data_IF_176557696846
#
_entry.id   IF_176557696846
#
_cell.length_a   1.000
_cell.length_b   1.000
_cell.length_c   1.000
_cell.angle_alpha   90.00
_cell.angle_beta   90.00
_cell.angle_gamma   90.00
#
_symmetry.space_group_name_H-M   'P 1'
#
loop_
_entity.id
_entity.type
_entity.pdbx_description
1 polymer ?
#
# COMPACT_ATOMS: atom_id res chain seq x y z
N UNK A 1 -3.51 2.45 2.50
CA UNK A 1 -2.45 0.75 2.38
C UNK A 1 -3.28 -0.32 2.28
N UNK A 2 -2.18 -1.42 2.00
CA UNK A 2 -2.74 -2.47 0.85
C UNK A 2 -4.30 -2.78 -0.44
N UNK A 3 -3.97 -1.27 -0.88
CA UNK A 3 -4.76 -0.98 -2.02
C UNK A 3 -3.57 -1.49 -3.54
N UNK A 4 -3.74 -2.03 -4.44
CA UNK A 4 -3.18 -2.06 -5.48
C UNK A 4 -3.81 -0.37 -6.38
N UNK A 5 -2.59 -0.18 -6.95
CA UNK A 5 -2.65 1.03 -8.11
C UNK A 5 -3.36 0.46 -8.91
N UNK A 6 -4.04 1.50 -9.58
CA UNK A 6 -4.85 1.30 -11.04
C UNK A 6 -3.82 1.97 -12.21
N UNK A 7 -3.43 3.03 -11.92
CA UNK A 7 -2.13 3.83 -12.76
C UNK A 7 -0.91 4.22 -12.57
N UNK A 8 -0.42 4.71 -13.48
CA UNK A 8 1.21 4.98 -13.06
C UNK A 8 1.13 6.53 -12.38
N UNK A 9 2.02 6.07 -10.85
CA UNK A 9 2.02 7.63 -9.91
C UNK A 9 3.13 8.45 -10.32
N UNK A 10 2.96 9.80 -10.74
CA UNK A 10 4.51 10.45 -11.03
C UNK A 10 4.42 11.30 -10.01
N UNK A 11 5.43 11.76 -9.94
CA UNK A 11 6.39 12.64 -9.17
C UNK A 11 6.11 14.34 -9.20
N UNK A 12 5.27 14.75 -9.16
CA UNK A 12 5.40 16.49 -9.09
C UNK A 12 5.96 17.24 -9.12
N UNK A 13 7.11 16.99 -8.11
CA UNK A 13 8.94 17.78 -8.00
C UNK A 13 9.92 16.58 -7.70
N UNK A 14 11.11 17.54 -7.84
CA UNK A 14 12.71 16.62 -7.61
C UNK A 14 12.09 16.23 -6.28
N UNK A 15 12.78 15.09 -5.55
CA UNK A 15 13.35 14.72 -4.23
C UNK A 15 14.46 14.50 -4.03
N UNK A 16 15.54 15.22 -4.12
CA UNK A 16 15.41 16.35 -2.74
C UNK A 16 15.02 17.55 -4.02
N UNK A 17 14.62 18.87 -3.08
CA UNK A 17 14.20 19.67 -4.60
C UNK A 17 14.91 20.58 -4.66
N UNK A 18 16.32 20.65 -4.26
CA UNK A 18 18.12 21.14 -4.23
C UNK A 18 18.98 20.13 -3.60
N UNK A 19 20.00 20.93 -3.85
CA UNK A 19 21.02 20.46 -3.91
C UNK A 19 21.13 20.62 -1.76
N UNK A 20 21.53 19.55 -1.09
CA UNK A 20 21.69 20.17 0.54
C UNK A 20 22.57 19.33 1.13
N UNK A 21 22.60 19.83 2.26
CA UNK A 21 23.93 19.34 3.41
C UNK A 21 23.06 17.68 3.70
N UNK A 22 24.09 16.80 3.86
CA UNK A 22 23.88 15.09 4.10
C UNK A 22 24.34 15.06 5.54
N UNK A 23 25.29 16.35 6.23
CA UNK A 23 25.56 15.94 7.70
C UNK A 23 25.52 17.95 7.94
N UNK A 24 25.69 17.82 9.06
CA UNK A 24 25.64 19.19 9.95
C UNK A 24 27.48 19.60 9.77
N UNK A 25 27.65 20.59 9.23
CA UNK A 25 29.27 21.23 9.18
C UNK A 25 29.32 22.46 8.21
N UNK A 26 30.22 22.87 7.63
CA UNK A 26 30.69 23.86 7.16
C UNK A 26 30.73 24.04 5.13
N UNK A 27 29.79 24.44 4.98
CA UNK A 27 30.17 24.75 3.29
C UNK A 27 31.13 25.25 3.09
N UNK A 28 31.46 24.62 2.06
CA UNK A 28 33.09 25.78 1.46
C UNK A 28 33.34 25.41 -0.21
N UNK A 29 34.05 26.06 -0.47
CA UNK A 29 34.67 25.71 -1.84
C UNK A 29 36.08 24.69 -2.02
N UNK A 30 35.81 23.97 -2.59
CA UNK A 30 36.88 22.85 -2.46
C UNK A 30 38.03 23.15 -2.97
N UNK A 31 38.31 24.47 -4.15
CA UNK A 31 39.31 25.26 -4.36
C UNK A 31 39.92 25.94 -3.14
N UNK A 32 39.28 26.32 -1.97
CA UNK A 32 40.06 26.77 -0.96
C UNK A 32 40.57 25.95 -0.31
N UNK A 33 40.37 24.97 -0.41
CA UNK A 33 41.40 23.62 0.95
C UNK A 33 42.00 22.84 -0.10
N UNK A 34 42.58 23.15 -1.26
CA UNK A 34 43.37 22.01 -1.70
C UNK A 34 44.60 22.23 -1.35
N UNK A 35 45.19 22.89 -0.62
CA UNK A 35 46.31 22.83 -0.09
C UNK A 35 46.05 22.65 1.94
N UNK A 36 45.07 21.96 2.19
CA UNK A 36 44.76 21.64 3.25
C UNK A 36 45.18 20.64 4.06
N UNK A 37 46.21 20.92 5.15
CA UNK A 37 47.15 19.74 5.47
C UNK A 37 47.27 19.51 6.99
N UNK A 38 47.79 18.59 7.59
CA UNK A 38 47.64 18.86 9.39
C UNK A 38 48.82 19.73 9.77
N UNK A 39 50.02 19.77 8.35
CA UNK A 39 51.22 20.57 8.79
C UNK A 39 51.20 22.01 8.32
N UNK A 40 49.67 22.09 7.60
CA UNK A 40 49.59 23.66 7.03
C UNK A 40 48.06 24.17 6.84
N UNK A 41 47.13 23.60 7.68
CA UNK A 41 45.71 23.65 8.09
C UNK A 41 45.54 25.14 7.24
N UNK A 42 43.83 24.88 6.42
CA UNK A 42 43.10 26.66 6.03
C UNK A 42 42.31 26.89 7.09
N UNK A 43 42.44 28.42 6.66
CA UNK A 43 41.57 28.93 7.56
C UNK A 43 40.58 29.68 6.92
N UNK A 44 39.69 29.29 7.26
CA UNK A 44 38.30 30.06 6.32
C UNK A 44 37.24 30.92 7.42
N UNK A 45 36.64 32.19 7.05
CA UNK A 45 35.85 32.73 7.86
C UNK A 45 34.16 32.66 8.18
N UNK A 46 33.44 32.18 8.69
CA UNK A 46 32.34 32.30 8.87
C UNK A 46 31.26 33.48 9.05
N UNK A 47 30.72 33.32 7.62
CA UNK A 47 30.15 34.45 6.95
C UNK A 47 28.69 34.49 7.43
N UNK A 48 28.13 33.04 7.75
CA UNK A 48 26.58 32.79 7.96
C UNK A 48 26.65 32.26 8.64
N UNK A 49 25.09 31.54 8.53
CA UNK A 49 24.57 30.19 9.26
C UNK A 49 23.43 29.88 8.47
N UNK A 50 22.88 28.84 8.04
CA UNK A 50 21.52 27.91 7.36
C UNK A 50 21.42 26.71 8.37
N UNK A 51 20.51 27.01 9.24
CA UNK A 51 19.60 26.02 9.72
C UNK A 51 18.80 25.21 8.36
N UNK A 52 18.20 23.96 8.75
CA UNK A 52 17.06 23.16 8.02
C UNK A 52 15.68 24.20 7.97
N UNK A 53 15.17 24.55 6.41
CA UNK A 53 14.35 25.47 5.75
C UNK A 53 14.48 26.84 6.08
N UNK A 54 15.66 27.18 5.82
CA UNK A 54 16.39 28.42 5.35
C UNK A 54 17.17 28.49 4.40
N UNK A 55 17.45 29.41 3.89
CA UNK A 55 18.03 29.77 2.49
C UNK A 55 19.16 31.20 3.20
N UNK A 56 20.97 30.58 2.30
CA UNK A 56 21.64 31.92 2.46
C UNK A 56 21.40 32.76 1.55
N UNK A 57 21.32 34.04 1.99
CA UNK A 57 21.44 35.04 1.09
C UNK A 57 22.50 35.90 0.80
N UNK A 58 23.45 35.15 -0.37
CA UNK A 58 24.60 35.46 -0.88
C UNK A 58 25.13 34.76 -1.61
N UNK A 59 26.53 34.19 -2.13
CA UNK A 59 27.84 33.06 -1.93
C UNK A 59 28.90 33.51 -1.24
N UNK A 60 29.09 32.15 -1.66
CA UNK A 60 30.47 32.11 -0.52
C UNK A 60 31.59 32.72 -1.21
N UNK A 61 32.76 33.42 -0.65
CA UNK A 61 33.64 33.77 -1.61
C UNK A 61 34.90 33.40 -1.09
N UNK A 62 36.17 33.67 -1.84
CA UNK A 62 37.16 32.98 -1.42
C UNK A 62 37.51 33.18 0.24
N UNK A 63 38.07 32.15 0.81
CA UNK A 63 38.84 32.16 1.94
C UNK A 63 37.50 32.11 3.10
N UNK A 64 36.27 32.65 2.63
CA UNK A 64 34.91 31.83 3.42
C UNK A 64 34.13 30.67 3.43
N UNK A 65 33.21 30.36 4.52
CA UNK A 65 32.93 29.17 5.15
C UNK A 65 31.21 29.76 5.43
N UNK A 66 30.23 28.92 5.08
CA UNK A 66 28.81 29.08 5.90
C UNK A 66 28.79 27.85 6.83
N UNK A 67 28.22 27.89 8.09
CA UNK A 67 27.97 26.96 8.67
C UNK A 67 26.30 26.14 8.39
N UNK A 68 26.37 24.59 8.15
CA UNK A 68 25.39 24.69 7.49
C UNK A 68 24.53 23.19 8.19
N UNK A 69 23.70 22.91 8.53
CA UNK A 69 22.44 22.06 9.03
C UNK A 69 22.26 21.00 7.61
N UNK A 70 22.18 19.64 8.48
CA UNK A 70 21.85 18.63 7.58
C UNK A 70 20.21 18.80 7.11
N UNK A 71 20.00 18.58 5.64
CA UNK A 71 18.91 19.06 5.16
C UNK A 71 18.86 20.53 4.95
N UNK A 72 19.50 21.67 4.71
CA UNK A 72 19.77 23.07 4.76
C UNK A 72 19.91 23.20 3.16
N UNK A 73 19.83 24.36 2.78
CA UNK A 73 19.90 24.10 0.79
C UNK A 73 21.74 24.62 0.86
N UNK A 74 22.44 23.60 -0.23
CA UNK A 74 24.05 24.59 0.00
C UNK A 74 24.16 25.72 -0.62
N UNK A 75 24.88 26.76 0.04
CA UNK A 75 24.96 28.01 -0.38
C UNK A 75 25.58 28.32 -1.67
N UNK A 76 25.18 29.11 -2.42
CA UNK A 76 25.65 29.60 -3.98
C UNK A 76 26.90 29.86 -3.52
N UNK A 77 28.01 28.73 -5.00
CA UNK A 77 29.34 29.46 -4.49
C UNK A 77 30.33 28.09 -3.34
N UNK A 78 29.31 27.79 -2.63
CA UNK A 78 29.97 26.27 -2.27
C UNK A 78 29.27 24.84 -2.99
N UNK A 79 30.98 24.24 -2.95
CA UNK A 79 31.02 22.59 -3.96
C UNK A 79 30.83 21.38 -2.92
N UNK A 80 30.87 21.76 -1.50
CA UNK A 80 31.48 20.83 -0.66
C UNK A 80 31.03 21.23 0.86
N UNK A 81 30.43 19.90 1.45
CA UNK A 81 30.52 20.12 3.13
C UNK A 81 31.21 19.29 3.70
N UNK A 82 32.03 20.29 4.99
CA UNK A 82 32.71 19.55 5.56
C UNK A 82 31.86 19.63 6.89
N UNK A 83 31.84 18.18 7.45
CA UNK A 83 31.26 18.20 8.79
C UNK A 83 32.33 18.39 10.23
N UNK A 84 31.26 18.85 11.00
CA UNK A 84 31.93 19.04 12.10
C UNK A 84 33.21 18.79 13.17
N UNK A 85 32.75 17.47 12.60
CA UNK A 85 34.18 16.79 13.98
C UNK A 85 35.28 16.21 13.24
N UNK A 86 35.26 17.41 12.00
CA UNK A 86 37.13 17.31 11.33
C UNK A 86 37.61 18.79 11.16
N UNK A 87 37.09 20.01 11.91
CA UNK A 87 37.38 21.05 12.12
C UNK A 87 37.30 21.71 12.98
N UNK A 88 38.35 22.48 12.92
CA UNK A 88 39.28 23.03 14.11
C UNK A 88 38.96 24.11 14.62
N UNK A 89 37.89 25.16 15.54
CA UNK A 89 37.73 26.16 15.64
C UNK A 89 38.57 27.34 16.25
N UNK A 90 38.75 28.04 15.38
CA UNK A 90 39.94 29.59 15.58
C UNK A 90 38.91 30.36 16.25
N UNK A 91 39.00 30.29 17.88
CA UNK A 91 38.30 31.44 18.57
C UNK A 91 36.61 31.33 17.92
N UNK A 92 35.58 31.48 19.14
CA UNK A 92 34.39 31.38 18.73
C UNK A 92 33.92 30.00 18.51
N UNK A 93 32.83 29.86 18.79
CA UNK A 93 31.97 28.88 18.75
C UNK A 93 31.51 27.79 17.06
N UNK A 94 32.32 28.46 16.04
CA UNK A 94 32.10 28.64 14.20
C UNK A 94 30.52 29.33 14.05
N UNK A 95 30.49 30.09 14.84
CA UNK A 95 29.00 31.14 14.06
C UNK A 95 29.66 31.92 13.55
N UNK A 96 28.54 32.77 12.94
CA UNK A 96 29.38 33.96 11.63
C UNK A 96 29.42 35.12 13.06
N UNK A 97 31.16 35.46 12.15
CA UNK A 97 31.87 36.76 12.86
C UNK A 97 33.28 35.74 13.65
N UNK A 98 33.59 34.38 13.36
CA UNK A 98 34.23 33.02 13.70
C UNK A 98 35.19 32.70 12.68
N UNK A 99 36.12 32.10 12.89
CA UNK A 99 37.01 31.63 11.85
C UNK A 99 37.42 29.94 12.03
N UNK A 100 37.40 29.26 11.44
CA UNK A 100 37.28 27.24 11.37
C UNK A 100 38.68 27.29 10.51
N UNK A 101 39.44 25.88 10.47
CA UNK A 101 40.07 26.01 10.29
C UNK A 101 40.25 23.92 9.78
N UNK A 102 40.46 23.85 8.57
CA UNK A 102 40.65 22.43 7.72
C UNK A 102 41.68 22.25 7.83
N UNK A 103 42.29 21.05 7.72
CA UNK A 103 43.53 20.16 8.04
C UNK A 103 43.65 19.21 7.12
N UNK A 104 42.71 19.39 6.07
CA UNK A 104 42.23 17.86 4.74
C UNK A 104 41.67 18.83 4.08
N UNK A 105 42.13 18.96 2.78
CA UNK A 105 41.64 19.01 1.53
C UNK A 105 39.51 18.18 1.20
N UNK A 106 39.08 18.62 0.99
CA UNK A 106 37.46 18.35 0.66
C UNK A 106 37.45 17.86 -0.65
N UNK A 107 36.93 16.73 -1.16
CA UNK A 107 36.94 16.48 -3.03
C UNK A 107 35.19 16.99 -3.04
N UNK A 108 35.20 17.71 -3.95
CA UNK A 108 33.76 18.04 -4.89
C UNK A 108 32.94 17.26 -4.64
N UNK A 109 31.29 18.56 -4.42
CA UNK A 109 30.29 17.55 -3.99
C UNK A 109 30.19 16.48 -2.44
N UNK A 110 31.20 16.37 -1.20
CA UNK A 110 31.34 15.62 -0.74
C UNK A 110 30.55 16.20 0.46
N UNK A 111 29.50 15.31 0.96
CA UNK A 111 28.57 15.96 1.83
C UNK A 111 27.52 16.06 1.26
N UNK A 112 26.70 16.29 0.00
CA UNK A 112 25.77 16.89 -0.30
C UNK A 112 25.14 16.17 -1.51
N UNK A 113 23.92 16.37 -1.16
CA UNK A 113 22.94 15.21 -1.81
C UNK A 113 22.27 16.53 -2.73
N UNK A 114 22.41 15.69 -4.42
CA UNK A 114 22.21 16.18 -5.61
C UNK A 114 20.40 16.64 -5.15
N UNK A 115 19.92 17.85 -6.23
CA UNK A 115 18.70 17.93 -6.63
C UNK A 115 18.62 16.58 -7.28
N UNK A 116 17.05 15.68 -7.22
CA UNK A 116 16.61 15.10 -8.28
C UNK A 116 16.94 13.73 -7.62
N UNK A 117 17.63 13.11 -6.31
CA UNK A 117 18.66 12.41 -6.11
C UNK A 117 18.12 11.20 -5.94
N UNK A 118 16.63 11.39 -5.55
CA UNK A 118 15.95 10.27 -5.22
C UNK A 118 14.60 9.69 -6.03
N UNK A 119 14.25 10.81 -6.75
CA UNK A 119 13.42 11.34 -7.80
C UNK A 119 13.49 12.36 -8.74
N UNK A 120 13.07 12.07 -10.02
CA UNK A 120 13.05 13.53 -10.82
C UNK A 120 11.73 13.81 -10.96
N UNK A 121 11.04 14.97 -11.29
CA UNK A 121 9.97 15.70 -11.62
C UNK A 121 9.68 14.94 -13.07
N UNK A 122 8.33 14.47 -12.92
CA UNK A 122 8.02 13.48 -14.09
C UNK A 122 8.52 12.02 -14.12
N UNK A 123 9.00 11.34 -13.02
CA UNK A 123 9.61 10.15 -13.13
C UNK A 123 8.55 9.28 -12.27
N UNK A 124 8.22 8.32 -12.81
CA UNK A 124 6.76 7.47 -11.81
C UNK A 124 7.71 6.69 -10.44
N UNK A 125 6.91 7.49 -9.41
CA UNK A 125 7.08 6.65 -8.24
C UNK A 125 6.47 5.42 -8.18
N UNK A 126 5.16 5.30 -8.06
CA UNK A 126 4.91 3.85 -7.86
C UNK A 126 4.09 3.26 -9.18
N UNK A 127 4.04 2.52 -9.62
CA UNK A 127 3.86 1.36 -11.09
C UNK A 127 2.30 1.28 -10.46
N UNK A 128 1.24 1.49 -11.75
CA UNK A 128 0.44 0.71 -11.69
C UNK A 128 0.39 -0.56 -11.65
N UNK A 129 -0.48 -1.24 -11.00
CA UNK A 129 -0.33 -3.37 -10.45
C UNK A 129 0.71 -3.51 -9.03
N UNK A 130 1.19 -2.27 -8.40
CA UNK A 130 1.68 -2.31 -7.08
C UNK A 130 0.78 -2.08 -6.06
N UNK A 131 1.00 -2.75 -4.76
CA UNK A 131 1.15 -2.39 -3.76
C UNK A 131 1.15 -1.59 -2.54
N UNK A 132 0.28 -0.45 -2.35
CA UNK A 132 0.60 0.73 -1.26
C UNK A 132 0.99 0.28 -0.06
N UNK A 133 2.55 0.61 0.50
CA UNK A 133 2.48 0.21 1.46
C UNK A 133 2.69 1.15 2.29
N UNK A 134 2.83 1.62 4.07
CA UNK A 134 3.03 2.37 4.69
C UNK A 134 4.21 3.22 4.28
N UNK A 135 5.31 2.44 3.69
CA UNK A 135 6.87 3.55 3.53
C UNK A 135 6.49 4.14 2.06
N UNK A 136 5.46 3.90 0.98
CA UNK A 136 4.83 4.17 -0.25
C UNK A 136 4.11 5.38 0.25
N UNK A 137 3.15 5.54 0.95
CA UNK A 137 2.55 6.13 1.16
C UNK A 137 3.14 7.60 1.71
N UNK A 138 4.19 7.52 2.59
CA UNK A 138 5.33 8.70 2.73
C UNK A 138 6.26 8.87 1.77
N UNK A 139 6.37 8.33 1.01
CA UNK A 139 7.46 8.82 -0.37
C UNK A 139 6.00 9.18 -1.38
N UNK A 140 4.99 9.20 -1.83
CA UNK A 140 4.18 9.54 -2.45
C UNK A 140 3.38 10.59 -2.03
N UNK A 141 3.70 11.27 -0.55
CA UNK A 141 3.30 12.41 0.28
C UNK A 141 4.60 13.20 0.00
N UNK A 142 5.73 12.99 -0.38
CA UNK A 142 6.55 13.73 -0.85
C UNK A 142 6.81 14.00 -2.06
N UNK A 143 6.29 13.11 -2.93
CA UNK A 143 6.27 13.60 -4.32
C UNK A 143 4.99 14.09 -4.94
N UNK A 144 4.44 14.61 -3.84
CA UNK A 144 3.40 15.68 -3.73
C UNK A 144 2.07 14.97 -4.50
N UNK A 145 1.85 13.91 -4.30
CA UNK A 145 0.20 12.62 -4.39
C UNK A 145 -0.45 13.06 -3.71
N UNK A 146 -1.81 13.65 -3.81
CA UNK A 146 -2.68 13.55 -2.55
C UNK A 146 -3.70 12.85 -2.90
N UNK A 147 -4.02 11.96 -3.81
CA UNK A 147 -5.07 11.29 -4.56
C UNK A 147 -4.35 10.34 -5.40
N UNK A 148 -4.83 8.73 -5.06
CA UNK A 148 -3.83 7.67 -5.56
C UNK A 148 -5.21 6.74 -5.89
N UNK A 149 -4.65 6.58 -7.52
CA UNK A 149 -5.95 5.79 -7.99
C UNK A 149 -5.72 4.59 -7.65
N UNK A 150 -7.08 4.00 -7.08
CA UNK A 150 -6.76 2.38 -6.81
C UNK A 150 -7.84 1.23 -7.33
N UNK A 151 -7.48 0.25 -7.53
CA UNK A 151 -8.61 -0.72 -7.88
C UNK A 151 -9.84 -1.09 -6.44
N UNK A 152 -11.25 -0.84 -7.34
CA UNK A 152 -12.03 -0.67 -6.24
C UNK A 152 -12.53 -2.13 -5.62
N UNK A 153 -12.77 -1.91 -4.54
CA UNK A 153 -12.81 -3.24 -3.41
C UNK A 153 -14.48 -3.53 -3.94
N UNK A 154 -14.49 -5.14 -4.36
CA UNK A 154 -15.54 -5.80 -4.31
C UNK A 154 -16.49 -5.88 -3.60
N UNK A 155 -17.97 -5.53 -3.92
CA UNK A 155 -19.09 -5.81 -3.12
C UNK A 155 -19.70 -7.20 -3.28
N UNK A 156 -19.45 -8.05 -1.96
CA UNK A 156 -19.49 -9.47 -2.11
C UNK A 156 -21.21 -9.49 -0.94
N UNK A 157 -22.00 -10.52 -1.82
CA UNK A 157 -23.28 -11.18 -1.56
C UNK A 157 -23.04 -12.08 -0.83
N UNK A 158 -23.74 -12.37 0.13
CA UNK A 158 -23.36 -13.50 1.48
C UNK A 158 -24.98 -14.30 1.69
N UNK A 159 -25.51 -15.22 0.72
CA UNK A 159 -26.46 -15.95 1.14
C UNK A 159 -26.49 -17.26 1.90
N UNK A 160 -27.39 -16.78 3.14
CA UNK A 160 -27.15 -18.18 3.63
C UNK A 160 -28.40 -18.97 3.15
N UNK A 161 -28.25 -20.82 2.93
CA UNK A 161 -29.50 -21.67 2.25
C UNK A 161 -29.34 -22.13 3.58
N UNK A 162 -30.87 -22.53 4.21
CA UNK A 162 -31.45 -23.73 5.26
C UNK A 162 -32.48 -23.38 5.93
N UNK A 163 -33.54 -23.95 5.53
CA UNK A 163 -34.58 -24.03 6.41
C UNK A 163 -34.38 -24.46 7.79
N UNK A 164 -33.19 -24.91 8.20
CA UNK A 164 -33.18 -25.45 9.46
C UNK A 164 -32.06 -24.06 10.20
N UNK A 165 -32.03 -22.94 9.38
CA UNK A 165 -30.87 -22.04 10.07
C UNK A 165 -31.76 -20.84 10.48
N UNK A 166 -31.66 -20.13 12.05
CA UNK A 166 -31.72 -19.02 12.59
C UNK A 166 -30.83 -18.40 12.61
N UNK A 167 -31.20 -16.85 12.63
CA UNK A 167 -30.24 -15.49 13.41
C UNK A 167 -30.05 -15.83 14.28
N UNK A 168 -28.49 -15.62 14.69
CA UNK A 168 -27.79 -15.38 15.83
C UNK A 168 -28.56 -15.33 17.19
N UNK A 169 -29.61 -14.13 16.97
CA UNK A 169 -30.43 -14.02 18.21
C UNK A 169 -31.37 -14.50 18.44
N UNK A 170 -31.75 -15.57 17.97
CA UNK A 170 -33.03 -16.55 18.01
C UNK A 170 -32.63 -16.97 18.81
N UNK A 171 -33.92 -17.16 19.81
CA UNK A 171 -34.16 -19.08 20.45
C UNK A 171 -33.97 -20.15 19.39
N UNK A 172 -33.12 -20.86 20.62
CA UNK A 172 -33.12 -22.35 19.80
C UNK A 172 -34.22 -22.80 19.50
N UNK A 173 -34.66 -23.59 18.30
CA UNK A 173 -36.05 -24.66 18.18
C UNK A 173 -35.56 -25.82 17.83
N UNK A 174 -35.89 -26.96 17.87
CA UNK A 174 -35.99 -27.78 17.51
C UNK A 174 -35.85 -28.34 16.47
N UNK A 175 -34.44 -28.88 15.57
CA UNK A 175 -33.60 -29.49 14.36
C UNK A 175 -33.28 -28.47 13.85
N UNK A 176 -33.44 -26.96 14.34
CA UNK A 176 -32.29 -25.81 14.06
C UNK A 176 -31.37 -25.58 15.04
N UNK A 177 -30.48 -25.06 13.69
CA UNK A 177 -29.22 -24.38 14.16
C UNK A 177 -28.60 -22.91 13.55
N UNK A 178 -27.98 -22.48 14.17
CA UNK A 178 -27.80 -20.68 13.87
C UNK A 178 -27.04 -20.93 13.05
N UNK A 179 -26.99 -19.79 12.23
CA UNK A 179 -25.84 -19.67 10.77
C UNK A 179 -24.47 -18.89 11.35
N UNK A 180 -23.62 -19.61 11.12
CA UNK A 180 -22.29 -19.11 11.58
C UNK A 180 -21.73 -18.74 10.32
N UNK A 181 -22.18 -19.87 9.11
CA UNK A 181 -21.02 -19.65 7.70
C UNK A 181 -21.00 -18.54 6.92
N UNK A 182 -22.38 -17.27 7.40
CA UNK A 182 -22.08 -15.99 6.52
C UNK A 182 -21.92 -14.98 7.51
N UNK A 183 -21.70 -15.18 8.75
CA UNK A 183 -20.68 -14.78 9.43
C UNK A 183 -19.13 -14.67 9.32
N UNK A 184 -18.97 -15.99 9.20
CA UNK A 184 -17.23 -16.42 9.02
C UNK A 184 -17.18 -16.10 7.47
N UNK A 185 -18.15 -16.49 6.47
CA UNK A 185 -18.25 -15.48 5.25
C UNK A 185 -17.68 -14.04 4.93
N UNK A 186 -18.47 -13.45 5.68
CA UNK A 186 -18.54 -12.05 5.54
C UNK A 186 -17.00 -11.43 6.72
N UNK A 187 -16.05 -12.03 7.08
CA UNK A 187 -15.73 -12.02 8.34
C UNK A 187 -14.23 -12.04 7.01
N UNK A 188 -13.97 -13.34 6.17
CA UNK A 188 -13.08 -13.92 5.20
C UNK A 188 -13.59 -12.79 4.37
N UNK A 189 -14.32 -12.40 4.11
CA UNK A 189 -14.25 -11.23 2.84
C UNK A 189 -13.64 -10.04 2.44
N UNK A 190 -13.88 -9.63 4.08
CA UNK A 190 -13.52 -8.11 4.55
C UNK A 190 -12.33 -8.57 4.99
N UNK A 191 -11.60 -9.48 5.53
CA UNK A 191 -9.78 -9.52 5.78
C UNK A 191 -9.27 -9.57 4.30
N UNK A 192 -9.88 -9.95 3.30
CA UNK A 192 -9.32 -10.38 1.83
C UNK A 192 -9.94 -8.57 1.33
N UNK A 193 -10.57 -7.99 1.84
CA UNK A 193 -10.27 -6.50 1.50
C UNK A 193 -11.34 -5.95 0.90
N UNK A 194 -11.98 -7.25 0.47
CA UNK A 194 -13.87 -6.80 -0.05
C UNK A 194 -15.19 -6.26 1.15
N UNK A 195 -15.77 -6.30 0.65
CA UNK A 195 -17.13 -5.45 1.21
C UNK A 195 -17.99 -6.44 1.65
N UNK A 196 -17.87 -7.40 2.68
CA UNK A 196 -19.60 -7.84 2.89
C UNK A 196 -20.62 -7.25 3.01
N UNK A 197 -21.40 -8.44 2.40
CA UNK A 197 -23.22 -7.69 2.64
C UNK A 197 -23.49 -9.49 3.20
N UNK A 198 -24.07 -9.65 4.22
CA UNK A 198 -25.27 -10.71 4.42
C UNK A 198 -26.32 -9.80 4.20
N UNK A 199 -26.92 -11.23 3.23
CA UNK A 199 -28.42 -11.01 2.60
C UNK A 199 -29.23 -12.21 3.62
N UNK A 200 -30.18 -11.77 3.82
CA UNK A 200 -31.61 -12.92 4.66
C UNK A 200 -31.22 -14.45 4.11
N UNK A 201 -31.59 -15.34 5.41
CA UNK A 201 -31.54 -16.60 5.16
C UNK A 201 -33.37 -16.81 4.75
N UNK A 202 -32.79 -17.61 3.01
CA UNK A 202 -33.20 -18.23 2.32
C UNK A 202 -33.70 -19.79 2.43
N UNK A 203 -34.86 -20.01 2.45
CA UNK A 203 -34.94 -21.62 2.57
C UNK A 203 -34.85 -22.16 1.61
N UNK A 204 -34.60 -23.98 2.08
CA UNK A 204 -34.35 -24.59 0.78
C UNK A 204 -35.52 -24.72 -0.09
N UNK A 205 -35.62 -23.86 -1.44
CA UNK A 205 -36.56 -23.52 -2.53
C UNK A 205 -35.72 -23.03 -3.61
N UNK A 206 -35.86 -23.91 -4.45
CA UNK A 206 -35.48 -22.80 -5.75
C UNK A 206 -35.80 -21.81 -6.27
N UNK A 207 -37.32 -21.48 -6.11
CA UNK A 207 -37.57 -20.11 -6.17
C UNK A 207 -36.67 -18.88 -5.98
N UNK A 208 -37.06 -19.71 -4.14
CA UNK A 208 -36.62 -18.56 -3.76
C UNK A 208 -34.86 -18.26 -3.56
N UNK A 209 -34.48 -19.03 -3.97
CA UNK A 209 -32.96 -19.07 -3.71
C UNK A 209 -32.51 -18.28 -5.41
N UNK A 210 -33.01 -18.27 -6.63
CA UNK A 210 -33.22 -18.15 -7.59
C UNK A 210 -33.53 -16.77 -7.68
N UNK A 211 -34.43 -16.28 -6.89
CA UNK A 211 -35.00 -14.89 -6.72
C UNK A 211 -33.98 -13.95 -5.93
N UNK A 212 -33.15 -14.48 -5.10
CA UNK A 212 -32.26 -13.64 -4.17
C UNK A 212 -31.00 -14.04 -4.94
N UNK A 213 -30.54 -14.69 -5.76
CA UNK A 213 -29.48 -14.48 -6.58
C UNK A 213 -29.32 -13.60 -7.86
N UNK A 214 -30.42 -13.20 -8.56
CA UNK A 214 -30.84 -12.27 -9.44
C UNK A 214 -30.90 -11.23 -9.17
N UNK A 215 -31.38 -10.65 -7.84
CA UNK A 215 -31.24 -9.67 -7.13
C UNK A 215 -30.41 -8.87 -6.49
N UNK A 216 -29.02 -10.18 -6.29
CA UNK A 216 -27.77 -9.82 -5.69
C UNK A 216 -26.85 -9.55 -6.91
N UNK A 217 -27.28 -9.96 -7.76
CA UNK A 217 -26.31 -10.07 -9.31
C UNK A 217 -26.55 -8.75 -9.60
N UNK A 218 -27.65 -7.63 -9.79
CA UNK A 218 -27.93 -6.49 -9.85
C UNK A 218 -26.91 -5.70 -9.31
N UNK A 219 -26.67 -5.81 -7.91
CA UNK A 219 -26.11 -4.92 -6.73
C UNK A 219 -24.71 -5.15 -6.20
N UNK A 220 -24.18 -6.52 -6.24
CA UNK A 220 -23.27 -7.10 -5.81
C UNK A 220 -21.98 -7.54 -7.10
N UNK A 221 -20.87 -7.56 -6.63
CA UNK A 221 -19.53 -7.94 -7.68
C UNK A 221 -19.78 -9.17 -7.57
N UNK A 222 -19.68 -10.27 -6.66
CA UNK A 222 -19.92 -11.78 -6.32
C UNK A 222 -20.39 -12.08 -5.53
N UNK A 223 -21.35 -12.95 -5.40
CA UNK A 223 -21.94 -14.03 -4.76
C UNK A 223 -21.63 -15.14 -3.92
N UNK A 224 -21.64 -15.46 -2.42
CA UNK A 224 -21.06 -16.30 -2.47
C UNK A 224 -22.42 -17.05 -1.51
N UNK A 225 -23.24 -18.01 -1.87
CA UNK A 225 -23.80 -18.59 -1.01
C UNK A 225 -23.32 -19.95 -0.10
N UNK A 226 -24.29 -20.35 1.30
CA UNK A 226 -23.21 -21.06 2.22
C UNK A 226 -25.03 -22.28 2.02
N UNK A 227 -24.26 -23.80 2.70
CA UNK A 227 -25.19 -24.49 2.17
C UNK A 227 -26.24 -24.41 0.93
N UNK A 228 -26.62 -25.60 0.84
CA UNK A 228 -28.00 -25.84 -0.60
C UNK A 228 -27.15 -26.27 -1.57
N UNK A 229 -25.74 -26.44 -1.45
CA UNK A 229 -24.41 -27.61 -2.12
C UNK A 229 -24.51 -28.83 -1.43
N UNK A 230 -25.17 -29.64 -2.21
CA UNK A 230 -24.80 -31.30 -1.30
C UNK A 230 -24.78 -32.32 -2.77
N UNK A 231 -24.20 -33.90 -2.59
CA UNK A 231 -23.76 -34.50 -3.48
C UNK A 231 -25.18 -35.53 -3.63
N UNK A 232 -26.52 -34.72 -2.99
CA UNK A 232 -27.78 -35.31 -3.14
C UNK A 232 -29.20 -34.67 -3.39
N UNK A 233 -30.27 -35.41 -3.36
CA UNK A 233 -31.42 -34.52 -3.23
C UNK A 233 -31.76 -33.34 -2.97
N UNK A 234 -30.51 -32.90 -2.41
CA UNK A 234 -31.06 -31.20 -1.73
C UNK A 234 -29.88 -30.52 -2.29
N UNK A 235 -29.50 -30.51 -3.52
CA UNK A 235 -28.65 -29.35 -4.24
C UNK A 235 -29.26 -28.70 -4.89
N UNK A 236 -29.41 -27.36 -3.98
CA UNK A 236 -30.63 -26.53 -4.45
C UNK A 236 -29.67 -25.54 -5.69
N UNK A 237 -28.51 -25.20 -5.63
CA UNK A 237 -27.76 -24.36 -6.02
C UNK A 237 -27.57 -23.92 -7.86
N UNK A 238 -27.10 -25.76 -7.74
CA UNK A 238 -26.42 -26.25 -9.32
C UNK A 238 -27.72 -26.22 -10.00
N UNK A 239 -29.11 -26.55 -9.84
CA UNK A 239 -30.31 -26.34 -10.86
C UNK A 239 -29.92 -24.86 -11.18
N UNK A 240 -30.59 -24.00 -9.95
CA UNK A 240 -30.51 -22.53 -10.45
C UNK A 240 -29.44 -21.80 -11.01
N UNK A 241 -28.32 -22.02 -10.40
CA UNK A 241 -26.84 -21.94 -11.48
C UNK A 241 -27.09 -21.72 -13.08
N UNK A 242 -27.32 -23.13 -13.28
CA UNK A 242 -27.84 -23.74 -14.71
C UNK A 242 -28.82 -23.09 -15.23
N UNK A 243 -30.28 -22.66 -14.48
CA UNK A 243 -30.78 -22.38 -15.13
C UNK A 243 -31.00 -20.48 -15.55
N UNK A 244 -30.21 -19.95 -14.25
CA UNK A 244 -30.15 -18.90 -14.73
C UNK A 244 -29.00 -17.72 -15.42
N UNK A 245 -28.17 -18.65 -15.98
CA UNK A 245 -26.57 -18.36 -16.03
C UNK A 245 -26.11 -19.48 -16.33
N UNK A 246 -24.63 -19.62 -16.54
CA UNK A 246 -23.69 -20.51 -17.23
C UNK A 246 -23.25 -21.00 -15.36
N UNK A 247 -23.01 -22.80 -15.98
CA UNK A 247 -22.53 -23.46 -14.67
C UNK A 247 -21.31 -23.84 -15.27
N UNK A 248 -20.23 -23.72 -14.87
CA UNK A 248 -18.60 -24.04 -14.86
C UNK A 248 -18.38 -25.38 -14.07
N UNK A 249 -18.23 -25.12 -13.01
CA UNK A 249 -18.10 -26.00 -11.67
C UNK A 249 -18.81 -26.74 -10.66
N UNK A 250 -19.08 -28.09 -10.69
CA UNK A 250 -20.01 -28.48 -9.30
C UNK A 250 -19.35 -29.03 -8.50
N UNK A 251 -18.16 -29.65 -8.37
CA UNK A 251 -17.12 -30.70 -7.48
C UNK A 251 -15.96 -30.51 -7.59
N UNK A 252 -15.08 -30.25 -6.67
CA UNK A 252 -13.80 -30.10 -6.72
C UNK A 252 -13.16 -31.33 -5.92
N UNK A 253 -12.12 -31.83 -6.13
CA UNK A 253 -11.22 -32.97 -5.61
C UNK A 253 -10.34 -32.27 -4.61
N UNK A 254 -11.46 -31.74 -3.01
CA UNK A 254 -10.80 -31.48 -2.17
C UNK A 254 -11.73 -31.77 -0.73
N UNK A 255 -10.69 -31.94 0.23
CA UNK A 255 -11.46 -32.54 1.58
C UNK A 255 -11.21 -32.03 2.81
N UNK A 256 -12.03 -31.59 3.08
CA UNK A 256 -13.10 -31.64 3.09
C UNK A 256 -13.83 -30.35 1.99
N UNK A 257 -15.16 -30.60 1.59
CA UNK A 257 -15.76 -29.40 0.62
C UNK A 257 -15.78 -30.00 -0.48
N UNK A 258 -15.50 -31.49 -1.62
CA UNK A 258 -16.49 -31.66 -2.14
C UNK A 258 -17.14 -30.97 -3.03
N UNK A 259 -18.48 -31.04 -2.32
CA UNK A 259 -19.76 -30.49 -3.18
C UNK A 259 -19.51 -28.63 -3.50
N UNK A 260 -18.94 -28.35 -4.31
CA UNK A 260 -18.70 -26.94 -4.67
C UNK A 260 -19.01 -26.73 -5.91
N UNK A 261 -20.06 -25.24 -5.90
CA UNK A 261 -20.57 -24.91 -7.50
C UNK A 261 -20.02 -23.11 -8.03
N UNK A 262 -19.79 -23.37 -8.96
CA UNK A 262 -19.38 -22.36 -9.15
C UNK A 262 -19.84 -21.83 -10.99
N UNK A 263 -20.77 -20.80 -11.28
CA UNK A 263 -21.05 -20.27 -12.05
C UNK A 263 -21.32 -18.67 -12.05
N UNK A 264 -21.78 -18.25 -13.73
CA UNK A 264 -22.26 -17.01 -13.61
C UNK A 264 -23.54 -16.41 -14.37
N UNK A 265 -24.49 -15.56 -13.24
CA UNK A 265 -25.21 -15.01 -13.37
C UNK A 265 -25.70 -13.47 -13.44
N UNK A 266 -25.94 -13.27 -15.08
CA UNK A 266 -25.99 -11.73 -15.17
C UNK A 266 -24.73 -11.38 -15.17
N UNK A 267 -23.31 -12.06 -15.61
CA UNK A 267 -22.14 -11.55 -15.68
C UNK A 267 -21.46 -11.38 -14.29
N UNK A 268 -22.36 -11.58 -12.76
CA UNK A 268 -21.79 -11.94 -11.77
C UNK A 268 -21.53 -12.91 -11.03
N UNK A 269 -20.08 -13.54 -11.03
CA UNK A 269 -19.86 -14.49 -10.68
C UNK A 269 -20.83 -15.29 -9.22
N UNK A 270 -20.90 -16.49 -9.11
CA UNK A 270 -22.10 -16.84 -7.72
C UNK A 270 -20.80 -18.34 -7.56
N UNK A 271 -20.57 -18.25 -6.26
CA UNK A 271 -19.84 -19.51 -5.43
C UNK A 271 -20.85 -19.91 -4.37
N UNK A 272 -21.07 -21.35 -4.82
CA UNK A 272 -21.65 -21.76 -3.66
C UNK A 272 -21.25 -23.15 -2.90
N UNK A 273 -20.71 -22.83 -1.60
CA UNK A 273 -20.06 -23.48 -0.48
C UNK A 273 -20.98 -24.66 0.09
N UNK A 274 -20.50 -25.43 0.46
CA UNK A 274 -21.41 -26.79 1.26
C UNK A 274 -21.45 -25.45 2.71
N UNK A 275 -22.73 -26.58 3.35
CA UNK A 275 -22.95 -26.24 4.66
C UNK A 275 -22.17 -26.51 5.82
N UNK A 276 -21.62 -27.33 5.47
CA UNK A 276 -20.33 -27.95 6.78
C UNK A 276 -19.43 -26.41 6.94
N UNK A 277 -18.83 -25.78 8.32
CA UNK A 277 -18.31 -24.78 8.04
C UNK A 277 -17.03 -24.71 7.80
N UNK A 278 -16.17 -25.99 8.37
CA UNK A 278 -14.77 -26.18 7.71
C UNK A 278 -14.60 -26.74 6.05
N UNK A 279 -15.85 -27.24 5.78
CA UNK A 279 -15.84 -27.30 3.98
C UNK A 279 -15.74 -25.93 3.24
N UNK A 280 -16.71 -25.08 4.27
CA UNK A 280 -16.93 -23.62 3.61
C UNK A 280 -15.93 -22.88 3.60
N UNK A 281 -14.64 -22.75 4.54
CA UNK A 281 -13.87 -22.24 5.40
C UNK A 281 -12.75 -22.38 3.91
N UNK A 282 -12.44 -23.61 3.79
CA UNK A 282 -11.42 -23.93 3.23
C UNK A 282 -11.27 -24.01 1.48
N UNK A 283 -13.26 -23.82 0.90
CA UNK A 283 -13.00 -23.28 0.39
C UNK A 283 -13.31 -22.14 -0.17
N UNK A 284 -13.48 -21.44 0.90
CA UNK A 284 -13.30 -19.70 0.93
C UNK A 284 -11.83 -19.57 0.37
N UNK A 285 -10.97 -19.87 1.34
CA UNK A 285 -9.42 -19.94 1.56
C UNK A 285 -8.52 -20.26 0.30
N UNK A 286 -9.30 -21.39 -0.44
CA UNK A 286 -8.36 -21.82 -1.78
C UNK A 286 -8.89 -21.70 -3.16
N UNK A 287 -10.40 -21.36 -3.31
CA UNK A 287 -11.16 -20.42 -4.31
C UNK A 287 -11.52 -19.00 -4.35
N UNK A 288 -12.09 -18.53 -3.34
CA UNK A 288 -12.94 -17.21 -3.43
C UNK A 288 -11.17 -16.12 -3.36
N UNK A 289 -10.86 -16.74 -2.36
CA UNK A 289 -9.97 -15.66 -1.74
C UNK A 289 -8.98 -14.80 -2.75
N UNK A 290 -8.64 -16.06 -3.68
CA UNK A 290 -7.78 -15.53 -4.82
C UNK A 290 -8.48 -14.90 -5.50
N UNK A 291 -9.39 -14.80 -6.21
CA UNK A 291 -10.58 -14.64 -7.17
C UNK A 291 -10.96 -13.24 -6.54
N UNK A 292 -11.34 -12.88 -5.72
CA UNK A 292 -11.44 -11.35 -4.70
C UNK A 292 -9.96 -10.72 -4.90
N UNK A 293 -9.16 -11.15 -4.46
CA UNK A 293 -7.61 -10.35 -4.79
C UNK A 293 -7.51 -10.38 -6.15
N UNK A 294 -7.59 -11.00 -7.28
CA UNK A 294 -7.86 -10.91 -8.53
C UNK A 294 -8.58 -9.64 -9.42
N UNK A 295 -9.48 -9.43 -8.46
CA UNK A 295 -10.81 -8.48 -8.44
C UNK A 295 -10.02 -6.97 -7.97
N UNK A 296 -9.61 -7.01 -7.08
CA UNK A 296 -8.58 -5.97 -6.51
C UNK A 296 -7.52 -5.60 -7.40
N UNK A 297 -6.97 -5.99 -8.33
CA UNK A 297 -5.62 -5.73 -9.40
C UNK A 297 -4.07 -6.71 -8.62
N UNK A 298 -4.61 -7.27 -7.81
CA UNK A 298 -3.35 -8.27 -7.19
C UNK A 298 -2.80 -9.05 -8.30
N UNK A 299 -1.93 -8.40 -9.00
CA UNK A 299 -1.24 -9.47 -9.69
C UNK A 299 -0.12 -10.82 -9.29
N UNK A 300 -0.24 -10.88 -8.57
CA UNK A 300 0.30 -12.40 -7.50
C UNK A 300 -1.07 -12.55 -6.31
N UNK A 301 -1.59 -13.59 -6.37
CA UNK A 301 -3.03 -13.94 -5.64
C UNK A 301 -2.89 -15.37 -5.08
N UNK A 302 -1.53 -15.36 -4.99
CA UNK A 302 -0.95 -16.84 -3.84
C UNK A 302 -0.67 -16.72 -2.70
N UNK A 303 -0.03 -17.43 -2.00
CA UNK A 303 0.38 -17.05 -0.15
C UNK A 303 1.60 -16.82 -0.50
#
# INVERSE_FOLDING_TARGET
>A
VGRVVAEDLVSDCDITPFDHAAMDGFAVRVADLVNASEDSPVSLQVVGEVPAGSVFNGEIGFGEAVRIMTGAPVPNGADAVVKYEIVDYLGGDGRQGSAVSFSQPAAPFENIRAKGEEIAQGEVAIHAGEVVSAAGVGFLASCGVTAVPVYRRPRVAIIPIGSELLPPKEPFRPGCIRDSNSYAMAACVAQTGGIPAQLMIVPDKEECLARSIKLAAEDYDFIITTGGASNGDYDFIKPVVEDLGELYMTLVNMRPGKAQTFGIVDGTPVFGLPGNPAAAYCGFEVLIRQTLRKMQGYSSVGR
#
